data_IF_687985041091
#
_entry.id   IF_687985041091
#
_cell.length_a   1.000
_cell.length_b   1.000
_cell.length_c   1.000
_cell.angle_alpha   90.00
_cell.angle_beta   90.00
_cell.angle_gamma   90.00
#
_symmetry.space_group_name_H-M   'P 1'
#
loop_
_entity.id
_entity.type
_entity.pdbx_description
1 polymer ?
#
# COMPACT_ATOMS: atom_id res chain seq x y z
N UNK A 1 -2.90 -18.46 -13.21
CA UNK A 1 -1.92 -17.86 -13.97
C UNK A 1 -2.45 -16.89 -14.42
N UNK A 2 -4.22 -17.34 -15.61
CA UNK A 2 -5.27 -16.30 -15.80
C UNK A 2 -5.46 -15.42 -15.02
N UNK A 3 -6.18 -15.62 -13.88
CA UNK A 3 -7.29 -14.68 -13.00
C UNK A 3 -5.94 -13.53 -12.59
N UNK A 4 -5.07 -13.56 -12.30
CA UNK A 4 -3.66 -12.64 -11.65
C UNK A 4 -4.10 -11.88 -13.06
N UNK A 5 -3.64 -11.69 -14.58
CA UNK A 5 -3.45 -11.32 -15.59
C UNK A 5 -4.19 -10.30 -15.53
N UNK A 6 -5.95 -11.25 -15.37
CA UNK A 6 -7.64 -10.13 -15.41
C UNK A 6 -7.39 -9.23 -14.85
N UNK A 7 -6.81 -9.31 -13.46
CA UNK A 7 -7.04 -8.84 -12.25
C UNK A 7 -5.90 -7.35 -12.38
N UNK A 8 -4.65 -7.63 -13.21
CA UNK A 8 -3.56 -6.65 -13.43
C UNK A 8 -4.18 -5.68 -14.24
N UNK A 9 -4.90 -6.27 -15.38
CA UNK A 9 -5.59 -5.48 -16.61
C UNK A 9 -6.52 -4.59 -16.01
N UNK A 10 -7.55 -5.18 -15.73
CA UNK A 10 -8.53 -4.71 -15.10
C UNK A 10 -7.85 -3.20 -13.62
N UNK A 11 -6.99 -3.43 -13.14
CA UNK A 11 -6.43 -2.67 -12.58
C UNK A 11 -5.54 -1.07 -13.25
N UNK A 12 -4.76 -1.86 -14.28
CA UNK A 12 -4.31 -0.36 -15.16
C UNK A 12 -5.59 -0.04 -15.76
N UNK A 13 -6.72 -0.43 -16.60
CA UNK A 13 -8.03 0.53 -17.26
C UNK A 13 -8.76 0.96 -16.31
N UNK A 14 -8.46 0.58 -14.62
CA UNK A 14 -9.15 1.68 -13.53
C UNK A 14 -8.20 3.10 -13.95
N UNK A 15 -6.79 2.90 -13.39
CA UNK A 15 -5.97 3.98 -13.61
C UNK A 15 -6.14 4.64 -14.72
N UNK A 16 -6.45 4.26 -16.02
CA UNK A 16 -5.79 5.16 -17.36
C UNK A 16 -7.14 6.01 -17.09
N UNK A 17 -8.55 5.27 -16.97
CA UNK A 17 -9.80 5.90 -17.07
C UNK A 17 -9.77 7.10 -15.75
N UNK A 18 -9.01 6.76 -14.51
CA UNK A 18 -8.75 7.47 -13.58
C UNK A 18 -8.24 8.91 -14.32
N UNK A 19 -6.94 8.84 -14.92
CA UNK A 19 -5.73 10.07 -15.31
C UNK A 19 -6.63 10.59 -16.01
N UNK A 20 -7.33 10.06 -17.20
CA UNK A 20 -8.44 10.86 -18.01
C UNK A 20 -9.00 12.09 -17.55
N UNK A 21 -9.62 11.27 -16.36
CA UNK A 21 -10.63 12.03 -15.34
C UNK A 21 -9.84 12.99 -14.91
N UNK A 22 -8.80 12.77 -14.56
CA UNK A 22 -7.78 14.05 -14.09
C UNK A 22 -7.39 15.72 -15.05
N UNK A 23 -7.07 14.88 -16.14
CA UNK A 23 -6.80 15.71 -17.30
C UNK A 23 -7.98 16.75 -17.27
N UNK A 24 -9.07 16.08 -17.32
CA UNK A 24 -10.13 17.04 -17.35
C UNK A 24 -10.34 17.98 -16.60
N UNK A 25 -10.33 17.71 -15.41
CA UNK A 25 -10.36 18.50 -14.16
C UNK A 25 -9.94 19.53 -13.84
N UNK A 26 -8.27 19.10 -14.41
CA UNK A 26 -7.34 20.10 -13.82
C UNK A 26 -6.81 20.72 -14.91
N UNK A 27 -5.83 22.50 -14.50
CA UNK A 27 -5.63 22.93 -15.62
C UNK A 27 -4.18 22.64 -15.69
N UNK A 28 -3.29 22.14 -14.80
CA UNK A 28 -2.04 22.18 -14.70
C UNK A 28 -1.72 20.60 -14.49
N UNK A 29 -0.71 20.56 -15.67
CA UNK A 29 -0.42 18.99 -15.78
C UNK A 29 1.11 18.87 -15.52
N UNK A 30 1.23 17.86 -14.70
CA UNK A 30 3.02 17.40 -14.75
C UNK A 30 3.07 15.86 -14.39
N UNK A 31 3.72 15.06 -14.41
CA UNK A 31 4.15 13.53 -14.42
C UNK A 31 4.20 13.70 -12.80
N UNK A 32 4.84 14.72 -11.89
CA UNK A 32 4.81 14.82 -11.02
C UNK A 32 3.40 14.88 -10.08
N UNK A 33 2.55 15.34 -10.79
CA UNK A 33 0.86 15.30 -9.64
C UNK A 33 0.50 13.97 -10.57
N UNK A 34 0.21 13.44 -11.51
CA UNK A 34 -0.39 12.38 -11.91
C UNK A 34 0.08 10.80 -11.12
N UNK A 35 1.39 11.28 -10.28
CA UNK A 35 2.06 10.33 -10.10
C UNK A 35 1.34 10.27 -8.65
N UNK A 36 1.90 11.44 -8.03
CA UNK A 36 0.93 11.28 -6.65
C UNK A 36 -0.50 10.88 -6.53
N UNK A 37 -1.50 11.23 -7.58
CA UNK A 37 -2.51 10.75 -7.82
C UNK A 37 -2.74 9.24 -7.80
N UNK A 38 -1.87 9.14 -8.60
CA UNK A 38 -2.02 7.42 -9.14
C UNK A 38 -1.35 6.73 -7.40
N UNK A 39 -0.13 7.30 -6.73
CA UNK A 39 0.19 7.22 -5.29
C UNK A 39 -1.00 6.62 -4.18
N UNK A 40 -2.39 7.64 -4.47
CA UNK A 40 -3.11 6.83 -3.89
C UNK A 40 -3.82 6.08 -4.01
N UNK A 41 -4.55 5.68 -4.61
CA UNK A 41 -5.66 4.57 -5.72
C UNK A 41 -4.79 3.12 -5.50
N UNK A 42 -3.13 3.02 -5.73
CA UNK A 42 -2.84 2.28 -5.62
C UNK A 42 -1.58 1.35 -5.16
N UNK A 43 -1.80 0.11 -4.98
CA UNK A 43 -0.58 -0.54 -3.85
C UNK A 43 0.50 -1.06 -4.55
N UNK A 44 1.48 -0.26 -4.34
CA UNK A 44 2.81 -0.66 -4.72
C UNK A 44 3.71 -1.53 -3.81
N UNK A 45 4.44 -2.86 -4.79
CA UNK A 45 4.53 -3.95 -3.56
C UNK A 45 6.26 -3.53 -3.52
N UNK A 46 6.62 -2.86 -4.62
CA UNK A 46 8.34 -2.55 -4.65
C UNK A 46 8.89 -1.36 -5.40
N UNK A 47 9.44 -0.33 -5.00
CA UNK A 47 10.29 0.44 -5.64
C UNK A 47 10.58 0.23 -7.69
N UNK A 48 11.35 -0.91 -7.35
CA UNK A 48 11.29 -1.20 -8.65
C UNK A 48 9.88 -1.17 -9.55
N UNK A 49 9.25 -2.27 -9.39
CA UNK A 49 7.95 -2.72 -10.04
C UNK A 49 6.81 -1.43 -9.56
N UNK A 50 6.72 -1.01 -9.02
CA UNK A 50 6.23 0.71 -8.67
C UNK A 50 6.64 1.91 -9.84
N UNK A 51 8.01 2.12 -10.01
CA UNK A 51 8.39 2.58 -10.83
C UNK A 51 8.58 2.31 -12.49
N UNK A 52 8.50 0.86 -12.73
CA UNK A 52 8.15 0.06 -14.18
C UNK A 52 6.59 0.43 -14.64
N UNK A 53 5.16 -0.30 -13.42
CA UNK A 53 4.36 0.09 -13.65
C UNK A 53 3.71 1.68 -13.93
N UNK A 54 4.27 2.70 -13.50
CA UNK A 54 4.49 4.06 -14.06
C UNK A 54 4.62 4.76 -14.82
N UNK A 55 5.93 4.37 -15.16
CA UNK A 55 6.49 4.49 -16.86
C UNK A 55 5.57 3.93 -17.81
N UNK A 56 5.30 3.33 -17.49
CA UNK A 56 4.48 2.10 -18.69
C UNK A 56 2.72 3.27 -18.85
N UNK A 57 2.41 3.34 -17.53
CA UNK A 57 1.07 3.98 -17.51
C UNK A 57 1.22 5.43 -18.37
N UNK A 58 1.71 6.16 -17.45
CA UNK A 58 2.00 7.27 -18.03
C UNK A 58 2.56 7.59 -19.49
N UNK A 59 3.14 6.38 -20.05
CA UNK A 59 3.57 6.60 -21.51
C UNK A 59 2.55 6.50 -22.23
N UNK A 60 1.76 5.28 -22.16
CA UNK A 60 0.92 5.26 -22.87
C UNK A 60 -0.13 6.35 -22.67
N UNK A 61 -0.56 6.39 -21.47
CA UNK A 61 -1.69 7.97 -20.78
C UNK A 61 -1.16 9.19 -22.09
N UNK A 62 -0.04 9.17 -22.15
CA UNK A 62 0.23 10.59 -22.90
C UNK A 62 0.67 10.04 -24.30
N UNK A 63 0.70 8.63 -24.88
CA UNK A 63 0.82 8.28 -26.48
C UNK A 63 -0.82 8.95 -26.90
N UNK A 64 -1.71 7.87 -26.03
CA UNK A 64 -3.00 8.21 -26.37
C UNK A 64 -3.89 9.57 -26.38
N UNK A 65 -3.04 10.81 -25.68
CA UNK A 65 -3.43 12.11 -25.60
C UNK A 65 -2.78 12.98 -26.88
N UNK A 66 -1.52 12.65 -27.56
CA UNK A 66 -0.79 12.60 -28.36
C UNK A 66 -1.71 12.41 -29.62
N UNK A 67 -2.05 11.17 -29.59
CA UNK A 67 -2.67 11.06 -31.13
C UNK A 67 -4.08 10.61 -30.94
N UNK A 68 -4.69 11.61 -29.75
CA UNK A 68 -6.41 11.56 -29.98
C UNK A 68 -6.87 12.65 -30.80
N UNK A 69 -7.76 12.36 -31.66
CA UNK A 69 -7.92 13.20 -33.16
C UNK A 69 -8.58 14.43 -32.59
N UNK A 70 -9.27 14.64 -31.37
CA UNK A 70 -10.03 15.29 -30.86
C UNK A 70 -8.67 16.27 -30.25
N UNK A 71 -7.86 15.93 -29.52
CA UNK A 71 -6.69 17.24 -29.08
C UNK A 71 -6.80 18.05 -29.67
N UNK A 72 -6.46 19.37 -28.79
CA UNK A 72 -6.17 20.82 -29.75
C UNK A 72 -4.43 20.66 -29.87
N UNK A 73 -3.89 21.14 -30.55
CA UNK A 73 -2.65 21.25 -31.41
C UNK A 73 -1.44 21.38 -30.32
N UNK A 74 -2.05 22.40 -29.29
CA UNK A 74 -1.58 22.38 -28.02
C UNK A 74 -1.75 22.08 -27.04
N UNK A 75 -2.74 20.69 -26.55
CA UNK A 75 -2.77 19.72 -26.22
C UNK A 75 -1.90 18.93 -26.38
N UNK A 76 -1.27 18.68 -27.73
CA UNK A 76 -0.51 17.34 -28.26
C UNK A 76 0.92 18.11 -27.75
N UNK A 77 1.44 19.10 -28.05
CA UNK A 77 2.60 19.85 -27.59
C UNK A 77 2.92 19.52 -26.31
N UNK A 78 2.19 19.92 -25.34
CA UNK A 78 2.25 19.90 -24.49
C UNK A 78 2.38 18.20 -23.42
N UNK A 79 1.67 17.24 -24.48
CA UNK A 79 1.57 16.00 -24.23
C UNK A 79 2.97 15.67 -24.34
N UNK A 80 3.17 15.82 -25.37
CA UNK A 80 4.67 15.54 -26.29
C UNK A 80 6.14 15.37 -25.27
N UNK A 81 5.99 17.20 -24.75
CA UNK A 81 6.92 17.35 -23.29
C UNK A 81 7.22 16.73 -22.21
N UNK A 82 5.50 16.03 -21.79
CA UNK A 82 5.15 15.80 -20.73
C UNK A 82 5.84 14.27 -20.70
N UNK A 83 5.68 13.54 -21.83
CA UNK A 83 6.23 12.24 -21.92
C UNK A 83 7.74 11.92 -22.11
N UNK A 84 8.11 13.01 -22.56
CA UNK A 84 9.62 13.31 -22.58
C UNK A 84 10.44 13.32 -21.52
N UNK A 85 9.37 13.86 -20.41
CA UNK A 85 9.95 14.36 -18.64
C UNK A 85 9.69 12.68 -18.58
N UNK A 86 9.17 11.77 -18.29
CA UNK A 86 8.15 10.91 -17.77
C UNK A 86 10.15 10.25 -16.81
N UNK A 87 11.32 9.91 -17.71
CA UNK A 87 11.77 9.12 -16.85
C UNK A 87 13.07 9.97 -15.88
N UNK A 88 13.01 11.16 -16.15
CA UNK A 88 13.81 11.99 -15.38
C UNK A 88 12.56 12.08 -14.49
N UNK A 89 11.13 12.16 -14.62
CA UNK A 89 10.78 12.10 -13.19
C UNK A 89 10.45 10.72 -11.90
N UNK A 90 10.34 10.15 -12.83
CA UNK A 90 10.61 8.68 -12.04
C UNK A 90 12.07 8.60 -11.91
N UNK A 91 12.92 8.60 -12.02
CA UNK A 91 14.20 8.48 -11.59
C UNK A 91 15.07 9.44 -10.05
N UNK A 92 13.63 10.23 -9.92
CA UNK A 92 13.89 11.64 -9.40
C UNK A 92 13.93 11.07 -7.99
N UNK A 93 14.57 11.63 -7.02
CA UNK A 93 14.34 11.77 -5.56
C UNK A 93 12.54 11.98 -4.77
N UNK A 94 12.07 13.18 -5.32
CA UNK A 94 10.57 12.94 -5.25
C UNK A 94 10.03 11.84 -5.53
N UNK A 95 9.93 11.29 -6.88
CA UNK A 95 9.14 9.82 -6.66
C UNK A 95 9.65 8.79 -5.78
N UNK A 96 11.02 9.08 -5.32
CA UNK A 96 11.17 7.76 -4.59
C UNK A 96 10.62 7.78 -3.15
N UNK A 97 10.58 8.98 -2.58
CA UNK A 97 9.74 9.67 -1.56
C UNK A 97 8.62 8.94 -1.52
N UNK A 98 7.62 9.53 -2.84
CA UNK A 98 6.61 9.57 -3.18
C UNK A 98 6.18 7.82 -2.72
N UNK A 99 6.85 7.04 -3.45
CA UNK A 99 6.77 5.56 -3.22
C UNK A 99 6.70 5.20 -1.81
N UNK A 100 7.99 5.40 -1.33
CA UNK A 100 8.36 4.81 0.06
C UNK A 100 7.81 5.13 0.52
N UNK A 101 6.71 6.61 1.15
CA UNK A 101 5.68 6.97 1.81
C UNK A 101 4.45 6.37 1.31
N UNK A 102 3.90 5.83 0.29
CA UNK A 102 2.97 4.77 -0.11
C UNK A 102 3.07 3.48 0.25
N UNK A 103 4.62 2.87 0.02
CA UNK A 103 4.59 1.62 0.47
C UNK A 103 4.39 1.38 2.06
N UNK A 104 4.86 2.67 3.34
CA UNK A 104 4.92 2.77 4.38
C UNK A 104 3.22 2.92 5.08
N UNK A 105 2.68 4.15 4.24
CA UNK A 105 0.90 3.79 4.62
C UNK A 105 0.41 2.78 4.34
N UNK A 106 0.57 1.55 3.32
CA UNK A 106 -0.12 0.57 3.49
C UNK A 106 0.45 -0.57 4.15
N UNK A 107 1.49 -0.63 4.51
CA UNK A 107 1.81 -1.70 5.78
C UNK A 107 1.73 -1.25 7.03
N UNK A 108 1.44 -0.31 7.40
CA UNK A 108 0.44 0.56 8.46
C UNK A 108 -1.00 0.14 8.38
N UNK A 109 -1.45 -0.02 7.20
CA UNK A 109 -2.90 -0.33 6.83
C UNK A 109 -3.32 -1.50 7.06
N UNK A 110 -2.35 -2.28 6.33
CA UNK A 110 -2.88 -4.04 6.77
C UNK A 110 -2.45 -4.39 8.01
N UNK A 111 -1.54 -3.68 8.93
CA UNK A 111 -1.03 -4.00 10.21
C UNK A 111 -2.24 -3.44 10.92
N UNK A 112 -3.07 -2.19 10.45
CA UNK A 112 -4.36 -2.10 11.53
C UNK A 112 -5.31 -2.74 11.55
N UNK A 113 -5.54 -3.36 9.95
CA UNK A 113 -6.62 -4.42 9.44
C UNK A 113 -6.50 -5.66 9.86
N UNK A 114 -5.64 -6.32 10.12
CA UNK A 114 -4.79 -7.27 10.91
C UNK A 114 -5.49 -6.89 12.06
N UNK A 115 -5.05 -6.06 12.92
CA UNK A 115 -5.47 -5.57 14.67
C UNK A 115 -6.83 -6.00 14.90
N UNK A 116 -7.55 -5.17 14.29
CA UNK A 116 -9.11 -4.75 14.13
C UNK A 116 -9.39 -6.17 13.77
N UNK A 117 -8.99 -7.07 12.96
CA UNK A 117 -9.39 -8.28 12.59
C UNK A 117 -9.27 -9.55 13.78
N UNK A 118 -7.80 -9.02 14.22
CA UNK A 118 -7.50 -10.02 15.57
C UNK A 118 -8.59 -9.20 16.47
N UNK A 119 -9.21 -8.56 16.57
CA UNK A 119 -9.96 -8.10 18.15
C UNK A 119 -10.88 -8.75 17.33
N UNK A 120 -12.12 -8.30 16.09
CA UNK A 120 -13.05 -9.05 15.74
C UNK A 120 -13.24 -10.68 15.79
N UNK A 121 -12.26 -11.32 15.46
CA UNK A 121 -12.16 -12.73 15.96
C UNK A 121 -12.00 -12.99 17.07
N UNK A 122 -11.49 -12.12 18.24
CA UNK A 122 -11.58 -12.42 19.27
C UNK A 122 -12.77 -12.41 19.88
N UNK A 123 -13.66 -10.91 19.73
CA UNK A 123 -15.01 -10.70 19.99
C UNK A 123 -16.01 -11.41 19.84
N UNK A 124 -15.87 -11.69 18.67
CA UNK A 124 -16.64 -13.05 17.77
C UNK A 124 -16.76 -13.85 17.97
N UNK A 125 -15.80 -14.57 19.08
CA UNK A 125 -16.15 -15.92 19.57
C UNK A 125 -16.04 -16.89 18.67
N UNK A 126 -15.05 -16.80 17.60
CA UNK A 126 -14.63 -17.94 16.95
C UNK A 126 -13.49 -18.64 17.73
N UNK A 127 -13.68 -19.47 18.65
CA UNK A 127 -12.58 -19.92 19.54
C UNK A 127 -12.05 -21.01 18.17
N UNK A 128 -10.94 -20.69 17.63
CA UNK A 128 -9.68 -21.79 17.14
C UNK A 128 -9.32 -22.51 18.11
N UNK A 129 -10.03 -23.34 18.31
CA UNK A 129 -9.45 -24.45 19.67
C UNK A 129 -8.29 -24.54 19.34
N UNK A 130 -7.02 -23.93 19.83
CA UNK A 130 -5.72 -25.36 19.81
C UNK A 130 -6.21 -26.46 20.28
N UNK A 131 -6.34 -27.28 19.38
CA UNK A 131 -7.10 -28.65 19.97
C UNK A 131 -5.40 -29.29 20.65
N UNK A 132 -5.44 -28.86 22.69
CA UNK A 132 -4.97 -29.31 23.63
C UNK A 132 -5.55 -30.43 23.86
N UNK A 133 -4.98 -32.01 23.76
CA UNK A 133 -4.93 -33.16 24.39
C UNK A 133 -4.32 -33.06 25.74
N UNK A 134 -4.63 -33.08 27.01
CA UNK A 134 -4.38 -33.56 28.03
C UNK A 134 -4.66 -33.05 28.73
N UNK A 135 -5.60 -34.26 29.78
CA UNK A 135 -5.84 -34.35 31.08
C UNK A 135 -5.77 -32.91 32.38
N UNK A 136 -7.09 -33.76 32.64
CA UNK A 136 -7.91 -33.90 34.79
C UNK A 136 -7.31 -32.89 35.43
N UNK A 137 -7.50 -32.19 36.13
CA UNK A 137 -8.03 -31.99 37.32
C UNK A 137 -8.62 -30.74 38.29
N UNK A 138 -9.62 -31.18 39.03
CA UNK A 138 -10.85 -30.36 39.62
C UNK A 138 -10.27 -28.58 40.00
N UNK A 139 -11.19 -28.14 40.32
CA UNK A 139 -11.57 -26.95 40.72
C UNK A 139 -10.44 -26.30 41.87
N UNK A 140 -10.50 -24.88 41.23
CA UNK A 140 -10.30 -23.29 41.87
C UNK A 140 -10.87 -22.48 41.62
N UNK A 141 -11.68 -21.26 42.24
CA UNK A 141 -11.70 -19.83 41.71
C UNK A 141 -10.57 -19.28 41.37
N UNK A 142 -10.22 -19.08 40.76
CA UNK A 142 -8.66 -18.29 40.54
C UNK A 142 -8.98 -16.27 40.39
N UNK A 143 -9.24 -15.97 40.84
CA UNK A 143 -9.45 -14.33 40.79
C UNK A 143 -8.97 -14.09 39.73
N UNK A 144 -9.22 -13.08 38.66
CA UNK A 144 -8.43 -12.72 37.69
C UNK A 144 -7.09 -11.74 37.68
N UNK A 145 -5.97 -12.53 37.69
CA UNK A 145 -4.56 -11.76 37.28
C UNK A 145 -4.86 -10.53 36.31
N UNK A 146 -4.84 -9.32 37.02
CA UNK A 146 -4.57 -8.13 36.60
C UNK A 146 -3.46 -8.61 35.39
N UNK A 147 -3.78 -8.18 33.80
CA UNK A 147 -2.65 -8.87 33.54
C UNK A 147 -1.85 -7.42 33.16
N UNK A 148 -0.50 -7.70 33.64
CA UNK A 148 0.88 -6.61 33.61
C UNK A 148 0.91 -6.09 32.26
N UNK A 149 1.11 -4.82 31.83
CA UNK A 149 1.31 -4.40 30.66
C UNK A 149 2.53 -4.42 30.54
N UNK A 150 3.35 -4.84 29.85
CA UNK A 150 5.04 -4.63 29.55
C UNK A 150 5.16 -2.86 28.68
N UNK A 151 5.36 -2.13 29.72
CA UNK A 151 5.68 -0.68 29.27
C UNK A 151 6.83 -0.24 27.71
N UNK A 152 6.81 0.51 27.30
CA UNK A 152 7.64 0.64 25.89
C UNK A 152 8.75 0.99 26.92
N UNK A 153 9.32 1.44 27.75
CA UNK A 153 10.54 1.46 28.68
C UNK A 153 11.30 0.42 29.04
N UNK A 154 10.56 -1.00 29.06
CA UNK A 154 11.13 -2.06 29.78
C UNK A 154 11.86 -2.56 28.52
N UNK A 155 11.12 -2.53 27.22
CA UNK A 155 12.17 -3.25 25.82
C UNK A 155 13.11 -1.80 25.35
N UNK A 156 13.08 -0.90 25.77
CA UNK A 156 13.95 0.13 25.05
C UNK A 156 15.57 0.00 25.04
N UNK A 157 16.05 -0.75 26.86
CA UNK A 157 17.47 -1.03 26.63
C UNK A 157 17.91 -2.70 26.17
N UNK A 158 16.96 -3.45 25.22
CA UNK A 158 16.89 -4.54 25.18
C UNK A 158 17.92 -4.91 23.64
N UNK A 159 18.59 -5.98 24.00
CA UNK A 159 18.98 -6.19 22.07
C UNK A 159 17.88 -7.16 21.62
N UNK A 160 17.40 -7.22 20.08
CA UNK A 160 16.22 -7.43 19.69
C UNK A 160 15.92 -9.09 20.37
N UNK A 161 17.35 -10.33 20.67
CA UNK A 161 16.75 -11.31 21.12
C UNK A 161 16.14 -11.52 22.31
N UNK A 162 16.62 -10.41 23.19
CA UNK A 162 15.58 -10.23 24.18
C UNK A 162 14.70 -9.72 24.50
N UNK A 163 14.49 -8.69 23.28
CA UNK A 163 13.37 -8.26 23.00
C UNK A 163 12.14 -9.52 23.28
N UNK A 164 12.15 -9.97 22.34
CA UNK A 164 11.57 -11.00 21.88
C UNK A 164 11.15 -11.73 23.15
N UNK A 165 11.78 -12.42 23.54
CA UNK A 165 12.31 -13.10 24.39
C UNK A 165 11.12 -12.55 25.92
N UNK A 166 11.25 -11.26 26.21
CA UNK A 166 10.74 -10.36 27.01
C UNK A 166 9.05 -10.23 26.73
N UNK A 167 8.27 -10.27 25.14
CA UNK A 167 7.73 -10.18 24.99
C UNK A 167 6.64 -11.52 25.06
N UNK A 168 7.51 -12.52 24.98
CA UNK A 168 6.68 -14.19 25.16
C UNK A 168 6.64 -14.37 26.61
N UNK A 169 7.23 -13.57 27.50
CA UNK A 169 6.85 -13.42 28.70
C UNK A 169 5.59 -13.06 29.52
N UNK A 170 4.95 -12.54 28.46
CA UNK A 170 3.86 -11.41 28.92
C UNK A 170 2.74 -11.33 28.05
#
# INVERSE_FOLDING_TARGET
MEIQRILEDIEYNVLKTFLHQKLTAVIEWSNIFFIEEISKEFLFASQSTAKEKIRDLLSDFWDEVIHDPKSSESIRKKATRLKGTIKLVIDSRPMTMIINGNIQRQSRQILRDDLVQQEYDALSGVHVQPSITNTDQEGLQESSKKRKYLKKSDLRNLTYKYKVAKLNEY
#
